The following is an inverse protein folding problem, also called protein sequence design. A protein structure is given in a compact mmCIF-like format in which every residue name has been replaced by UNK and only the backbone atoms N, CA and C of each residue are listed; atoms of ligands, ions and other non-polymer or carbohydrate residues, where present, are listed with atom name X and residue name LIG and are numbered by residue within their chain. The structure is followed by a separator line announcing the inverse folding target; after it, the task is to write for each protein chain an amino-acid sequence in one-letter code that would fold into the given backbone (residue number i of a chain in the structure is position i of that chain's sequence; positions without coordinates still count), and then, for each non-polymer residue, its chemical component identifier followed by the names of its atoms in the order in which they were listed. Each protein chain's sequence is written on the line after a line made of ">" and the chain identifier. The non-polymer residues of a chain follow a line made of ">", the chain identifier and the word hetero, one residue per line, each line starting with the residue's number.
data_IF_200038675838
#
_entry.id   IF_200038675838
#
_cell.length_a   1.000
_cell.length_b   1.000
_cell.length_c   1.000
_cell.angle_alpha   90.00
_cell.angle_beta   90.00
_cell.angle_gamma   90.00
#
_symmetry.space_group_name_H-M   'P 1'
#
loop_
_entity.id
_entity.type
_entity.pdbx_description
1 polymer ?
#
# COMPACT_ATOMS: atom_id res chain seq x y z
N UNK A 1 0.82 9.45 -10.87
CA UNK A 1 0.21 9.39 -12.04
C UNK A 1 1.56 10.44 -12.27
N UNK A 2 2.66 9.66 -13.25
CA UNK A 2 3.96 10.31 -13.88
C UNK A 2 2.99 11.08 -15.29
N UNK A 3 2.99 12.64 -14.75
CA UNK A 3 2.34 13.84 -15.68
C UNK A 3 3.76 13.08 -17.62
N UNK A 4 2.32 13.23 -18.21
CA UNK A 4 2.94 13.35 -19.56
C UNK A 4 4.29 14.06 -20.14
N UNK A 5 5.71 13.20 -20.08
CA UNK A 5 6.97 13.77 -20.24
C UNK A 5 7.48 13.63 -18.97
N UNK A 6 7.40 13.05 -18.07
CA UNK A 6 8.10 13.01 -17.11
C UNK A 6 8.91 14.03 -16.31
N UNK A 7 8.38 15.07 -16.49
CA UNK A 7 8.86 16.49 -15.77
C UNK A 7 9.01 16.33 -14.40
N UNK A 8 9.77 16.88 -13.71
CA UNK A 8 9.43 17.06 -12.14
C UNK A 8 8.51 18.16 -11.81
N UNK A 9 7.54 17.80 -10.64
CA UNK A 9 6.23 18.55 -10.22
C UNK A 9 6.81 20.02 -10.41
N UNK A 10 5.85 20.98 -10.68
CA UNK A 10 6.62 22.62 -10.21
C UNK A 10 5.89 22.61 -8.80
N UNK A 11 6.83 24.01 -8.22
CA UNK A 11 5.85 24.57 -7.34
C UNK A 11 4.57 24.38 -6.59
N UNK A 12 3.83 24.77 -7.35
CA UNK A 12 2.10 25.11 -7.50
C UNK A 12 1.56 23.95 -7.19
N UNK A 13 2.00 22.30 -8.01
CA UNK A 13 1.52 21.37 -8.12
C UNK A 13 1.95 20.51 -6.60
N UNK A 14 3.31 20.93 -6.25
CA UNK A 14 3.89 20.53 -4.89
C UNK A 14 2.81 21.27 -3.54
N UNK A 15 2.70 22.72 -4.07
CA UNK A 15 1.58 22.98 -2.73
C UNK A 15 0.70 22.55 -2.99
N UNK A 16 -0.30 22.32 -4.32
CA UNK A 16 -1.67 21.28 -4.11
C UNK A 16 -1.65 20.09 -3.56
N UNK A 17 -0.75 19.22 -3.35
CA UNK A 17 -0.64 18.29 -3.26
C UNK A 17 -0.33 18.13 -1.30
N UNK A 18 0.21 18.82 -1.35
CA UNK A 18 0.49 19.55 0.54
C UNK A 18 -0.69 20.03 1.16
N UNK A 19 -1.63 20.76 0.31
CA UNK A 19 -3.15 21.23 0.69
C UNK A 19 -4.00 20.05 0.80
N UNK A 20 -4.18 19.42 -0.57
CA UNK A 20 -4.74 18.25 0.03
C UNK A 20 -4.71 17.18 1.23
N UNK A 21 -3.33 16.88 1.44
CA UNK A 21 -2.73 16.06 2.15
C UNK A 21 -3.45 16.81 3.87
N UNK A 22 -3.54 17.79 3.86
CA UNK A 22 -3.71 18.39 4.82
C UNK A 22 -5.20 18.39 4.77
N UNK A 23 -6.04 18.42 4.15
CA UNK A 23 -6.89 18.55 3.45
C UNK A 23 -7.93 17.07 4.26
N UNK A 24 -6.81 15.75 4.12
CA UNK A 24 -7.07 14.55 4.47
C UNK A 24 -7.54 14.69 6.36
N UNK A 25 -6.87 15.36 7.34
CA UNK A 25 -7.83 15.35 8.27
C UNK A 25 -6.94 14.04 9.20
N UNK A 26 -5.40 13.30 8.17
CA UNK A 26 -5.07 12.33 8.74
C UNK A 26 -3.92 11.92 9.60
N UNK A 27 -3.85 11.03 9.94
CA UNK A 27 -3.22 10.76 11.60
C UNK A 27 -1.83 9.89 11.17
N UNK A 28 -1.76 9.29 10.10
CA UNK A 28 -1.36 8.00 9.29
C UNK A 28 -1.79 8.52 7.87
N UNK A 29 -0.60 8.24 6.59
CA UNK A 29 -0.67 8.73 5.51
C UNK A 29 0.15 7.47 4.40
N UNK A 30 -0.15 6.77 4.26
CA UNK A 30 0.57 5.39 3.54
C UNK A 30 0.38 5.93 2.25
N UNK A 31 1.17 5.86 1.35
CA UNK A 31 2.00 6.29 0.07
C UNK A 31 2.22 5.30 -0.55
N UNK A 32 2.01 5.08 -2.16
CA UNK A 32 2.98 4.40 -3.06
C UNK A 32 3.33 5.28 -3.95
N UNK A 33 4.24 5.39 -4.74
CA UNK A 33 5.22 5.48 -5.53
C UNK A 33 6.09 6.91 -5.31
N UNK A 34 6.29 6.95 -4.69
CA UNK A 34 7.79 7.75 -3.91
C UNK A 34 8.77 7.59 -4.53
N UNK A 35 9.38 8.84 -5.26
CA UNK A 35 10.68 8.41 -5.26
C UNK A 35 11.84 8.59 -4.16
N UNK A 36 11.72 9.52 -3.43
CA UNK A 36 12.29 10.06 -2.38
C UNK A 36 12.34 10.29 -1.11
N UNK A 37 12.82 10.46 0.41
CA UNK A 37 12.77 10.57 1.42
C UNK A 37 12.51 12.48 1.20
N UNK A 38 13.58 12.99 0.34
CA UNK A 38 13.20 14.57 0.10
C UNK A 38 12.01 14.80 -0.70
N UNK A 39 11.67 14.04 -1.37
CA UNK A 39 10.26 14.25 -2.51
C UNK A 39 8.88 14.43 -1.61
N UNK A 40 8.99 13.11 -0.18
CA UNK A 40 7.87 13.33 0.17
C UNK A 40 7.86 14.72 1.40
N UNK A 41 9.11 14.97 1.61
CA UNK A 41 9.15 16.41 2.70
C UNK A 41 8.92 17.32 2.36
N UNK A 42 8.53 17.87 0.61
CA UNK A 42 8.14 18.27 -0.10
C UNK A 42 6.64 18.76 -0.01
N UNK A 43 5.92 17.77 0.24
CA UNK A 43 4.56 17.23 0.44
C UNK A 43 4.18 17.27 1.92
N UNK A 44 4.98 16.41 2.90
CA UNK A 44 4.96 16.17 4.32
C UNK A 44 6.10 16.64 5.19
N UNK A 45 5.34 18.46 5.55
CA UNK A 45 6.85 19.16 5.98
C UNK A 45 7.28 18.32 7.65
N UNK A 46 8.85 17.79 7.70
CA UNK A 46 9.08 17.00 9.13
C UNK A 46 9.28 17.72 9.99
N UNK A 47 8.85 18.74 10.27
CA UNK A 47 8.07 20.13 11.34
C UNK A 47 7.02 19.29 12.08
N UNK A 48 5.97 18.87 11.19
CA UNK A 48 5.01 18.20 11.63
C UNK A 48 4.63 16.39 11.39
N UNK A 49 5.88 16.35 10.85
CA UNK A 49 5.28 14.67 10.15
C UNK A 49 6.92 14.05 10.19
N UNK A 50 6.28 12.68 10.76
CA UNK A 50 7.84 11.70 10.74
C UNK A 50 7.60 10.58 9.54
N UNK A 51 8.67 10.89 8.69
CA UNK A 51 8.74 10.31 7.43
C UNK A 51 9.36 9.13 7.27
N UNK A 52 9.05 8.14 6.51
CA UNK A 52 9.15 6.40 6.75
C UNK A 52 8.98 6.12 4.84
N UNK A 53 10.23 5.85 4.92
CA UNK A 53 10.61 5.30 3.37
C UNK A 53 11.20 3.73 2.93
N UNK A 54 10.64 3.03 2.52
CA UNK A 54 10.91 1.71 1.91
C UNK A 54 12.81 1.53 1.93
N UNK A 55 13.40 0.52 2.39
CA UNK A 55 14.96 0.50 2.35
C UNK A 55 15.01 -0.27 1.11
N UNK A 56 13.88 -0.74 0.16
CA UNK A 56 14.03 -1.02 -0.61
C UNK A 56 15.46 -0.70 -1.64
N UNK A 57 16.49 -1.59 -2.05
CA UNK A 57 17.84 -1.12 -2.97
C UNK A 57 16.91 -0.39 -4.51
N UNK A 58 17.78 0.69 -4.39
CA UNK A 58 17.18 1.23 -5.78
C UNK A 58 17.12 0.69 -7.07
N UNK A 59 16.36 0.09 -8.40
CA UNK A 59 16.30 -0.97 -8.99
C UNK A 59 17.65 -0.34 -10.23
N UNK A 60 18.19 -0.54 -11.09
CA UNK A 60 18.91 0.16 -12.19
C UNK A 60 17.63 1.33 -12.70
N UNK A 61 18.29 2.24 -13.37
CA UNK A 61 18.00 3.38 -13.94
C UNK A 61 17.33 3.16 -15.14
N UNK A 62 16.15 3.67 -15.13
CA UNK A 62 15.34 3.57 -17.10
C UNK A 62 15.22 4.98 -17.61
N UNK A 63 14.85 4.77 -18.78
CA UNK A 63 14.90 6.40 -19.39
C UNK A 63 13.13 6.36 -19.51
N UNK A 64 12.56 7.33 -18.51
CA UNK A 64 11.23 7.74 -18.38
C UNK A 64 10.36 7.73 -19.85
N UNK A 65 10.07 6.74 -20.34
CA UNK A 65 9.09 7.49 -21.40
C UNK A 65 9.85 8.12 -22.69
N UNK A 66 10.64 8.13 -22.95
CA UNK A 66 11.67 8.87 -24.18
C UNK A 66 11.99 9.80 -23.49
N UNK A 67 11.63 10.57 -22.77
CA UNK A 67 12.06 12.03 -22.02
C UNK A 67 13.42 12.22 -21.90
N UNK A 68 14.61 11.66 -22.33
CA UNK A 68 16.19 12.13 -21.75
C UNK A 68 16.21 11.86 -20.51
N UNK A 69 15.27 11.46 -19.26
CA UNK A 69 15.31 11.40 -17.92
C UNK A 69 15.23 10.25 -17.59
N UNK A 70 16.39 9.82 -16.32
CA UNK A 70 16.16 8.96 -15.78
C UNK A 70 16.04 8.53 -14.70
N UNK A 71 15.31 7.47 -14.30
CA UNK A 71 14.35 7.30 -13.47
C UNK A 71 14.57 6.00 -12.85
N UNK A 72 14.01 5.39 -11.49
CA UNK A 72 14.51 4.16 -10.67
C UNK A 72 13.01 3.77 -10.33
N UNK A 73 12.54 2.35 -10.20
CA UNK A 73 11.18 2.16 -9.16
C UNK A 73 11.15 2.61 -8.23
N UNK A 74 9.83 2.87 -8.09
CA UNK A 74 9.14 4.27 -6.85
C UNK A 74 9.14 3.11 -5.58
N UNK A 75 9.13 3.50 -4.42
CA UNK A 75 8.72 2.89 -3.14
C UNK A 75 7.65 2.74 -2.72
N UNK A 76 7.21 2.67 -1.34
CA UNK A 76 6.44 2.58 -0.24
C UNK A 76 7.04 3.29 1.02
N UNK A 77 5.61 4.57 1.27
CA UNK A 77 6.37 5.07 2.52
C UNK A 77 5.14 5.73 2.94
N UNK A 78 5.68 6.05 4.23
CA UNK A 78 4.41 6.35 5.25
C UNK A 78 5.28 8.26 5.39
N UNK A 79 3.74 8.62 5.75
CA UNK A 79 4.16 9.73 6.73
C UNK A 79 3.39 9.94 7.61
N UNK A 80 3.81 10.14 9.05
CA UNK A 80 3.06 9.98 10.35
C UNK A 80 2.99 11.20 11.18
N UNK A 81 1.99 11.88 11.97
CA UNK A 81 2.13 12.97 12.40
C UNK A 81 2.95 12.65 13.38
N UNK A 82 3.54 14.31 14.02
CA UNK A 82 4.85 13.40 15.10
C UNK A 82 4.16 13.44 16.30
N UNK A 83 3.17 13.64 16.62
CA UNK A 83 2.49 13.47 17.95
C UNK A 83 1.73 11.66 18.05
N UNK A 84 1.68 11.18 17.36
CA UNK A 84 1.43 10.02 16.88
C UNK A 84 2.91 8.92 17.55
N UNK A 85 3.03 7.92 18.21
CA UNK A 85 4.82 7.05 18.86
C UNK A 85 4.38 5.86 17.76
N UNK A 86 5.48 6.05 17.13
CA UNK A 86 6.02 4.75 16.08
C UNK A 86 6.93 4.24 16.79
N UNK A 87 6.31 2.63 17.23
CA UNK A 87 7.18 1.65 17.96
C UNK A 87 8.21 0.84 17.20
N UNK A 88 7.69 0.79 15.99
CA UNK A 88 8.73 0.02 14.95
C UNK A 88 8.43 0.38 13.72
N UNK A 89 9.67 0.00 12.79
CA UNK A 89 9.50 0.21 11.19
C UNK A 89 10.29 -1.16 10.67
N UNK A 90 9.63 -1.82 9.60
CA UNK A 90 10.07 -2.99 8.97
C UNK A 90 9.98 -2.58 7.44
N UNK A 91 10.72 -2.95 6.38
CA UNK A 91 10.85 -3.12 5.23
C UNK A 91 10.02 -4.84 5.00
N UNK A 92 8.55 -5.38 4.45
CA UNK A 92 8.33 -6.50 4.12
C UNK A 92 8.51 -6.86 3.05
N UNK A 93 10.04 -7.42 2.81
CA UNK A 93 10.85 -7.71 1.74
C UNK A 93 10.17 -9.09 0.98
N UNK A 94 9.65 -9.92 1.71
CA UNK A 94 8.71 -10.78 1.04
C UNK A 94 7.78 -10.70 0.09
N UNK A 95 7.62 -9.46 0.09
CA UNK A 95 6.81 -9.29 -0.95
C UNK A 95 7.20 -9.05 -2.52
N UNK A 96 8.44 -8.85 -2.39
CA UNK A 96 9.61 -8.46 -3.65
C UNK A 96 10.11 -9.58 -4.19
N UNK A 97 9.69 -10.87 -3.55
CA UNK A 97 10.02 -12.41 -4.03
C UNK A 97 11.50 -12.37 -4.70
N UNK A 98 12.35 -12.07 -3.99
CA UNK A 98 13.84 -11.69 -4.61
C UNK A 98 14.28 -11.17 -5.72
N UNK A 99 12.90 -10.16 -6.51
CA UNK A 99 13.05 -9.82 -7.68
C UNK A 99 13.30 -8.28 -7.87
N UNK A 100 14.41 -7.65 -7.80
CA UNK A 100 14.67 -6.31 -8.18
C UNK A 100 14.23 -5.60 -8.97
N UNK A 101 13.18 -5.90 -9.58
CA UNK A 101 11.98 -5.06 -10.21
C UNK A 101 10.50 -4.95 -9.44
N UNK A 102 10.17 -5.77 -8.24
CA UNK A 102 9.32 -5.52 -7.57
C UNK A 102 9.61 -4.71 -6.38
N UNK A 103 8.22 -4.29 -5.85
CA UNK A 103 8.44 -3.50 -4.92
C UNK A 103 8.35 -4.11 -3.62
N UNK A 104 9.09 -3.75 -2.24
CA UNK A 104 9.01 -4.16 -0.94
C UNK A 104 7.61 -3.68 -0.43
N UNK A 105 6.90 -4.25 0.48
CA UNK A 105 5.92 -3.46 1.55
C UNK A 105 6.49 -3.12 2.47
N UNK A 106 5.77 -2.30 3.15
CA UNK A 106 6.54 -0.93 4.78
C UNK A 106 5.61 -1.81 5.70
N UNK A 107 6.30 -1.66 6.62
CA UNK A 107 5.22 -1.93 8.07
C UNK A 107 5.66 -1.58 9.52
N UNK A 108 4.86 -0.52 9.53
CA UNK A 108 5.09 0.59 11.03
C UNK A 108 4.13 -0.18 12.09
N UNK A 109 4.58 -0.60 13.31
CA UNK A 109 3.72 -0.62 14.70
C UNK A 109 3.52 0.58 14.87
N UNK A 110 2.41 1.38 15.59
CA UNK A 110 2.19 2.05 16.15
C UNK A 110 1.20 1.71 17.48
N UNK A 111 1.72 2.59 18.46
CA UNK A 111 0.90 2.93 19.60
C UNK A 111 -0.57 3.58 19.32
N UNK A 112 -1.58 3.38 19.53
CA UNK A 112 -2.91 3.78 19.70
C UNK A 112 -4.03 3.71 20.99
N UNK A 113 -4.76 4.54 21.02
CA UNK A 113 -5.51 4.18 22.30
C UNK A 113 -6.26 2.71 22.76
N UNK A 114 -6.16 2.09 21.48
CA UNK A 114 -6.46 0.81 21.52
C UNK A 114 -5.25 -0.24 21.52
N UNK A 115 -4.26 0.17 22.02
CA UNK A 115 -2.90 -0.77 22.16
C UNK A 115 -2.08 -0.60 20.82
N UNK A 116 -0.93 -1.45 20.75
CA UNK A 116 -0.08 -1.54 19.75
C UNK A 116 -0.92 -1.53 18.35
N UNK A 117 -0.86 -1.58 17.28
CA UNK A 117 -1.68 -1.82 15.97
C UNK A 117 -0.32 -1.95 14.55
N UNK A 118 -0.16 -2.69 13.83
CA UNK A 118 0.47 -2.80 12.98
C UNK A 118 0.17 -2.66 11.77
N UNK A 119 0.78 -1.65 10.38
CA UNK A 119 -0.36 -1.44 9.88
C UNK A 119 1.04 -1.84 8.28
N UNK A 120 0.54 -2.43 7.43
CA UNK A 120 1.51 -3.17 6.35
C UNK A 120 0.81 -2.18 5.18
N UNK A 121 1.35 -1.21 4.20
CA UNK A 121 1.54 -0.62 3.56
C UNK A 121 1.97 -1.42 2.26
N UNK A 122 0.87 -1.92 1.09
CA UNK A 122 1.41 -2.13 -0.35
C UNK A 122 1.31 -1.59 -1.15
N UNK A 123 2.36 -2.22 -2.43
CA UNK A 123 1.86 -1.80 -3.58
C UNK A 123 2.36 -3.13 -4.85
N UNK A 124 1.10 -3.82 -4.72
CA UNK A 124 1.64 -5.27 -5.61
C UNK A 124 2.10 -5.11 -6.90
N UNK A 125 2.19 -5.91 -7.77
CA UNK A 125 2.30 -6.21 -9.21
C UNK A 125 0.45 -5.33 -10.26
N UNK A 126 1.18 -4.62 -10.73
CA UNK A 126 0.32 -4.00 -11.46
C UNK A 126 0.19 -4.99 -13.19
N UNK A 127 -1.04 -4.65 -13.32
CA UNK A 127 -1.32 -5.11 -14.96
C UNK A 127 -1.39 -6.52 -14.91
N UNK A 128 -2.02 -7.14 -13.78
CA UNK A 128 -2.93 -8.65 -13.65
C UNK A 128 -4.44 -8.03 -13.41
N UNK A 129 -5.17 -7.86 -14.50
CA UNK A 129 -6.57 -7.50 -14.41
C UNK A 129 -8.07 -8.83 -14.07
N UNK A 130 -7.26 -9.79 -13.85
CA UNK A 130 -8.25 -10.73 -13.98
C UNK A 130 -8.12 -11.34 -12.51
N UNK A 131 -9.35 -11.47 -12.34
CA UNK A 131 -10.42 -11.91 -10.73
C UNK A 131 -9.36 -13.16 -10.28
N UNK A 132 -9.64 -14.13 -11.13
CA UNK A 132 -8.96 -15.17 -10.95
C UNK A 132 -7.70 -15.45 -11.76
N UNK A 133 -6.81 -14.66 -11.26
CA UNK A 133 -5.26 -14.77 -11.19
C UNK A 133 -4.56 -16.06 -11.62
N UNK A 134 -4.41 -16.89 -11.36
CA UNK A 134 -4.17 -18.29 -11.27
C UNK A 134 -4.55 -19.09 -12.70
N UNK A 135 -5.52 -18.78 -13.55
CA UNK A 135 -5.62 -18.95 -14.58
C UNK A 135 -5.29 -18.50 -15.63
N UNK A 136 -4.46 -17.66 -15.59
CA UNK A 136 -3.73 -16.15 -16.63
C UNK A 136 -2.37 -16.83 -16.58
N UNK A 137 -1.70 -16.33 -18.11
CA UNK A 137 -0.71 -17.04 -18.59
C UNK A 137 0.25 -15.73 -18.90
N UNK A 138 -0.51 -14.57 -18.21
CA UNK A 138 0.40 -13.21 -18.39
C UNK A 138 1.33 -13.26 -17.07
N UNK A 139 2.52 -13.10 -17.53
CA UNK A 139 3.90 -12.98 -16.87
C UNK A 139 3.16 -11.99 -14.96
N UNK A 140 2.51 -10.67 -15.75
CA UNK A 140 1.88 -10.03 -14.30
C UNK A 140 1.15 -10.36 -13.56
N UNK A 141 0.22 -11.66 -14.40
CA UNK A 141 -1.03 -12.37 -13.31
C UNK A 141 -0.12 -13.75 -12.61
N UNK A 142 0.94 -14.18 -13.26
CA UNK A 142 1.92 -15.11 -12.47
C UNK A 142 2.95 -14.16 -11.37
N UNK A 143 3.01 -13.26 -11.37
CA UNK A 143 4.08 -12.39 -10.43
C UNK A 143 2.82 -12.58 -8.92
N UNK A 144 1.64 -11.89 -9.79
CA UNK A 144 0.45 -11.42 -8.73
C UNK A 144 0.44 -12.34 -8.27
N UNK A 145 0.15 -13.91 -8.59
CA UNK A 145 0.42 -15.08 -8.03
C UNK A 145 0.65 -15.67 -7.06
N UNK A 146 2.06 -15.47 -7.11
CA UNK A 146 3.05 -15.70 -6.01
C UNK A 146 3.44 -14.31 -5.06
N UNK A 147 2.66 -13.23 -4.96
CA UNK A 147 2.39 -12.19 -3.99
C UNK A 147 1.45 -12.55 -3.50
N UNK A 148 0.38 -13.06 -3.90
CA UNK A 148 -0.93 -13.22 -2.78
C UNK A 148 -0.66 -14.19 -2.05
N UNK A 149 -0.13 -15.21 -1.67
CA UNK A 149 0.12 -16.04 -0.86
C UNK A 149 1.17 -15.20 0.55
N UNK A 150 1.64 -14.53 0.09
CA UNK A 150 2.83 -13.86 0.78
C UNK A 150 2.11 -12.44 1.90
N UNK A 151 1.20 -11.76 1.34
CA UNK A 151 0.26 -10.93 1.73
C UNK A 151 -0.58 -11.66 2.84
N UNK A 152 -1.22 -13.29 2.36
CA UNK A 152 -2.27 -13.55 3.25
C UNK A 152 -1.28 -14.50 4.45
N UNK A 153 0.05 -15.00 4.40
CA UNK A 153 0.60 -15.51 5.09
C UNK A 153 1.23 -14.72 6.96
N UNK A 154 1.03 -12.94 5.92
CA UNK A 154 1.34 -11.98 7.06
C UNK A 154 -0.26 -11.86 7.77
N UNK A 155 -1.21 -11.74 7.06
CA UNK A 155 -2.77 -11.41 7.53
C UNK A 155 -2.59 -12.63 8.43
N UNK A 156 -2.85 -13.90 7.95
CA UNK A 156 -2.77 -14.65 8.80
C UNK A 156 -1.79 -14.91 10.38
N UNK A 157 -0.22 -14.55 10.39
CA UNK A 157 0.25 -14.47 11.32
C UNK A 157 -0.27 -13.30 12.24
N UNK A 158 -1.25 -12.08 11.81
CA UNK A 158 -1.38 -10.87 13.09
C UNK A 158 -3.14 -11.76 13.41
N UNK A 159 -3.36 -12.79 12.33
CA UNK A 159 -4.42 -13.55 13.37
C UNK A 159 -4.57 -14.12 14.32
N UNK A 160 -3.36 -15.15 14.30
CA UNK A 160 -2.89 -15.74 15.09
C UNK A 160 -2.06 -15.23 16.26
N UNK A 161 -1.57 -13.99 15.99
CA UNK A 161 -1.09 -13.55 17.39
C UNK A 161 -1.69 -12.74 17.63
N UNK A 162 -3.31 -12.42 17.57
CA UNK A 162 -4.53 -11.11 17.86
C UNK A 162 -3.76 -10.12 18.00
N UNK A 163 -3.06 -9.44 16.80
CA UNK A 163 -2.60 -8.22 17.13
C UNK A 163 -3.85 -6.83 16.32
N UNK A 164 -3.79 -6.21 16.36
CA UNK A 164 -4.71 -5.19 15.52
C UNK A 164 -4.09 -4.85 14.17
N UNK A 165 -4.60 -4.75 12.98
CA UNK A 165 -3.50 -4.60 11.98
C UNK A 165 -4.41 -3.59 11.34
N UNK A 166 -3.76 -3.02 10.48
CA UNK A 166 -4.06 -2.57 8.37
C UNK A 166 -3.15 -3.24 7.70
N UNK A 167 -4.12 -3.45 6.27
CA UNK A 167 -3.00 -3.58 5.72
C UNK A 167 -3.71 -2.07 4.28
N UNK A 168 -3.08 -1.44 3.93
CA UNK A 168 -3.41 -0.41 3.53
C UNK A 168 -2.66 -0.21 1.93
N UNK A 169 -3.36 0.60 0.96
CA UNK A 169 -1.89 0.55 -0.42
C UNK A 169 -3.03 0.32 -1.54
N UNK A 170 -1.81 0.40 -2.65
CA UNK A 170 -2.57 -0.17 -3.85
C UNK A 170 -2.32 -1.62 -4.39
N UNK A 171 -3.42 -2.16 -4.10
CA UNK A 171 -3.36 -3.95 -4.35
C UNK A 171 -3.46 -3.99 -6.19
N UNK A 172 -3.72 -2.90 -6.92
CA UNK A 172 -3.97 -3.15 -8.50
C UNK A 172 -4.94 -4.46 -8.60
N UNK A 173 -5.69 -4.88 -7.67
CA UNK A 173 -6.71 -5.46 -7.69
C UNK A 173 -8.52 -5.06 -7.34
N UNK A 174 -9.57 -5.35 -7.84
CA UNK A 174 -10.66 -4.96 -7.53
C UNK A 174 -11.57 -5.63 -6.22
N UNK A 175 -10.71 -5.73 -5.14
CA UNK A 175 -11.21 -6.97 -3.81
C UNK A 175 -12.96 -6.78 -3.49
N UNK A 176 -13.44 -5.51 -4.47
CA UNK A 176 -14.90 -5.72 -3.91
C UNK A 176 -15.45 -6.55 -5.06
N UNK A 177 -15.02 -7.57 -6.06
CA UNK A 177 -15.70 -8.38 -7.20
C UNK A 177 -15.45 -9.91 -6.34
N UNK A 178 -16.81 -10.28 -6.06
CA UNK A 178 -17.21 -11.63 -5.60
C UNK A 178 -16.53 -12.86 -5.91
N UNK A 179 -15.66 -12.69 -7.21
CA UNK A 179 -15.01 -13.25 -7.51
C UNK A 179 -13.30 -13.25 -7.83
N UNK A 180 -13.13 -12.41 -6.90
CA UNK A 180 -11.99 -11.83 -6.67
C UNK A 180 -11.24 -12.93 -5.50
N UNK A 181 -9.97 -13.99 -6.18
CA UNK A 181 -9.35 -14.52 -5.44
C UNK A 181 -8.68 -14.25 -4.79
N UNK A 182 -7.85 -13.02 -4.84
CA UNK A 182 -7.12 -12.53 -3.46
C UNK A 182 -8.07 -12.24 -2.39
N UNK A 183 -9.35 -11.80 -2.46
CA UNK A 183 -10.16 -11.44 -1.04
C UNK A 183 -10.55 -12.67 -1.06
N UNK A 184 -11.00 -13.85 -1.69
CA UNK A 184 -11.17 -15.45 -1.37
C UNK A 184 -10.03 -15.87 -0.10
N UNK A 185 -8.60 -15.57 -0.86
CA UNK A 185 -7.49 -16.12 -0.21
C UNK A 185 -7.15 -15.98 0.90
N UNK A 186 -7.56 -14.19 1.21
CA UNK A 186 -7.33 -13.76 2.63
C UNK A 186 -8.40 -14.02 3.60
N UNK A 187 -10.12 -14.53 2.84
CA UNK A 187 -10.67 -14.73 3.90
C UNK A 187 -10.44 -16.33 4.49
N UNK A 188 -10.10 -17.07 3.33
CA UNK A 188 -9.76 -19.00 3.76
C UNK A 188 -9.24 -18.97 5.34
N UNK A 189 -9.88 -20.24 5.46
CA UNK A 189 -9.19 -20.20 7.10
C UNK A 189 -7.89 -22.03 6.75
N UNK A 190 -7.87 -22.18 5.75
CA UNK A 190 -7.31 -23.23 5.05
C UNK A 190 -5.60 -23.60 5.74
N UNK A 191 -5.41 -22.21 5.89
CA UNK A 191 -3.60 -21.91 6.60
C UNK A 191 -3.57 -21.81 8.11
N UNK A 192 -4.63 -21.42 8.81
CA UNK A 192 -4.90 -20.53 9.94
C UNK A 192 -5.92 -20.19 10.59
N UNK A 193 -5.92 -18.80 11.41
CA UNK A 193 -7.31 -18.62 12.22
C UNK A 193 -7.88 -18.12 10.85
N UNK A 194 -9.40 -17.97 11.22
CA UNK A 194 -10.56 -17.41 10.12
C UNK A 194 -10.01 -16.11 10.24
N UNK A 195 -9.66 -15.48 9.38
CA UNK A 195 -9.72 -14.16 9.41
C UNK A 195 -11.16 -13.06 9.56
N UNK A 196 -11.10 -12.67 10.16
CA UNK A 196 -12.49 -11.30 10.15
C UNK A 196 -12.10 -10.23 9.35
N UNK A 197 -11.40 -9.72 8.68
CA UNK A 197 -11.14 -8.87 7.65
C UNK A 197 -12.17 -7.80 6.95
N UNK A 198 -12.26 -7.26 7.11
CA UNK A 198 -12.84 -5.92 6.71
C UNK A 198 -12.16 -5.00 5.83
N UNK A 199 -13.08 -4.98 4.40
CA UNK A 199 -12.67 -3.86 3.50
C UNK A 199 -13.19 -2.47 3.98
N UNK A 200 -12.53 -1.42 4.58
CA UNK A 200 -12.63 -0.35 4.73
C UNK A 200 -13.24 0.34 3.30
N UNK A 201 -13.12 0.16 2.46
CA UNK A 201 -13.06 0.64 0.41
C UNK A 201 -13.91 -0.28 -0.12
N UNK A 202 -14.71 -0.92 0.60
CA UNK A 202 -15.71 -1.90 -0.39
C UNK A 202 -16.48 -1.55 -1.31
N UNK A 203 -17.51 -0.02 -0.32
CA UNK A 203 -18.49 0.51 -1.05
C UNK A 203 -17.69 2.14 -1.85
N UNK A 204 -16.58 2.25 -1.96
CA UNK A 204 -16.26 3.23 -3.17
C UNK A 204 -16.25 2.95 -4.03
N UNK A 205 -16.40 3.88 -4.87
CA UNK A 205 -16.18 4.29 -6.33
C UNK A 205 -14.34 4.10 -6.95
N UNK A 206 -14.08 3.91 -8.01
CA UNK A 206 -13.23 4.14 -8.38
C UNK A 206 -12.94 5.35 -8.56
N UNK A 207 -11.85 5.90 -8.74
CA UNK A 207 -11.43 7.46 -8.90
C UNK A 207 -11.47 7.78 -10.36
N UNK A 208 -11.08 7.01 -11.70
CA UNK A 208 -10.86 6.73 -12.63
C UNK A 208 -12.07 6.07 -13.35
N UNK A 209 -12.35 7.13 -14.58
CA UNK A 209 -13.94 6.67 -15.34
C UNK A 209 -13.51 5.30 -16.15
N UNK A 210 -12.09 4.55 -16.22
CA UNK A 210 -11.48 3.29 -17.13
C UNK A 210 -11.66 2.36 -15.63
N UNK A 211 -11.36 2.70 -14.18
CA UNK A 211 -11.71 1.96 -13.44
C UNK A 211 -12.79 2.05 -12.56
N UNK A 212 -13.81 1.80 -12.34
CA UNK A 212 -15.11 1.73 -11.87
C UNK A 212 -14.89 1.62 -10.52
N UNK A 213 -14.20 0.33 -9.93
CA UNK A 213 -14.06 0.51 -9.00
C UNK A 213 -12.85 0.35 -8.44
N UNK A 214 -12.34 0.52 -7.27
CA UNK A 214 -11.30 1.03 -6.54
C UNK A 214 -10.19 -0.52 -6.82
N UNK A 215 -8.85 -0.01 -7.22
CA UNK A 215 -7.84 -0.92 -6.52
C UNK A 215 -6.67 -0.33 -5.56
N UNK A 216 -6.88 0.60 -4.40
CA UNK A 216 -6.00 0.70 -3.73
C UNK A 216 -7.68 0.84 -2.39
N UNK A 217 -6.71 0.02 -0.86
CA UNK A 217 -7.80 -0.50 -0.21
C UNK A 217 -7.39 -0.16 0.81
N UNK A 218 -8.31 -0.28 2.38
CA UNK A 218 -8.04 -0.19 3.38
C UNK A 218 -8.76 -1.72 4.05
N UNK A 219 -7.70 -2.54 4.59
CA UNK A 219 -8.30 -4.21 5.35
C UNK A 219 -7.97 -3.67 6.37
N UNK A 220 -8.79 -4.14 7.62
CA UNK A 220 -8.62 -4.42 9.09
C UNK A 220 -8.97 -5.51 8.94
N UNK A 221 -8.37 -6.08 10.24
CA UNK A 221 -8.30 -7.57 11.36
C UNK A 221 -8.00 -6.80 12.66
N UNK A 222 -8.62 -7.96 13.19
CA UNK A 222 -8.49 -7.50 15.04
C UNK A 222 -9.15 -6.43 15.46
N UNK A 223 -9.49 -5.61 15.29
CA UNK A 223 -10.36 -4.54 15.51
C UNK A 223 -11.55 -4.97 16.31
N UNK A 224 -11.26 -4.95 17.96
CA UNK A 224 -12.36 -5.53 18.58
C UNK A 224 -13.69 -4.98 19.15
N UNK A 225 -13.76 -3.09 18.74
CA UNK A 225 -14.18 -1.95 18.95
C UNK A 225 -15.47 -1.56 17.58
N UNK A 226 -16.89 -1.83 18.05
CA UNK A 226 -17.96 -1.40 16.97
C UNK A 226 -17.62 0.22 16.64
N UNK A 227 -16.56 1.37 17.49
CA UNK A 227 -16.23 2.49 17.85
C UNK A 227 -15.48 3.08 16.22
N UNK A 228 -14.81 1.94 15.47
CA UNK A 228 -14.13 2.71 14.53
C UNK A 228 -15.03 2.11 13.16
N UNK A 229 -16.16 2.02 13.35
CA UNK A 229 -16.56 1.46 11.64
C UNK A 229 -17.63 2.76 12.17
N UNK A 230 -17.58 3.66 12.65
CA UNK A 230 -18.77 4.81 12.54
C UNK A 230 -18.32 6.21 11.71
#
# INVERSE_FOLDING_TARGET
>A
PITDGCRPRTKAEIRALRSYAQDLEADIVALQEVGSIAALGQVFPPSDWQLFLSQRPDSETYECRESGRQSTQQKVAFAVQNDIEVLGETDFTALGLDNPGLRHGMELTVSTPLGEMDILNVHMKSGCFEDDFSRSDSEACQTFARQAPVLDDWIEAKEREKTPYLVVGDFNHRLSSPYNKLSMLMADNSNGAKSNLVNATASLIGCHPYYPAPIDHILMGQLQSPALIS
#
